data_IF_020027547470
#
_entry.id   IF_020027547470
#
_cell.length_a   1.000
_cell.length_b   1.000
_cell.length_c   1.000
_cell.angle_alpha   90.00
_cell.angle_beta   90.00
_cell.angle_gamma   90.00
#
_symmetry.space_group_name_H-M   'P 1'
#
loop_
_entity.id
_entity.type
_entity.pdbx_description
1 polymer ?
#
# COMPACT_ATOMS: atom_id res chain seq x y z
N UNK A 1 27.59 28.27 54.35
CA UNK A 1 27.99 29.22 53.58
C UNK A 1 29.38 28.34 53.19
N UNK A 2 29.85 29.21 51.75
CA UNK A 2 30.93 28.53 51.20
C UNK A 2 30.26 27.86 49.70
N UNK A 3 30.60 28.07 48.96
CA UNK A 3 31.61 28.88 47.85
C UNK A 3 32.16 28.13 47.49
N UNK A 4 32.07 27.76 45.92
CA UNK A 4 33.48 27.38 45.14
C UNK A 4 32.76 26.79 43.90
N UNK A 5 32.84 27.48 42.47
CA UNK A 5 34.07 28.16 42.11
C UNK A 5 33.74 28.24 40.62
N UNK A 6 34.85 29.09 40.11
CA UNK A 6 34.49 29.92 39.00
C UNK A 6 34.93 29.43 37.33
N UNK A 7 34.50 29.18 36.25
CA UNK A 7 34.68 29.76 35.08
C UNK A 7 36.23 28.87 34.11
N UNK A 8 35.43 28.56 33.20
CA UNK A 8 36.22 28.52 31.84
C UNK A 8 35.28 27.52 30.56
N UNK A 9 35.07 28.34 29.32
CA UNK A 9 35.33 28.90 28.44
C UNK A 9 35.87 28.19 27.30
N UNK A 10 34.95 27.54 26.32
CA UNK A 10 34.86 27.44 25.07
C UNK A 10 33.75 26.47 24.37
N UNK A 11 33.15 27.16 23.36
CA UNK A 11 33.17 27.06 22.09
C UNK A 11 32.78 25.64 21.20
N UNK A 12 31.30 25.94 20.92
CA UNK A 12 31.38 25.43 19.46
C UNK A 12 31.30 24.20 19.61
N UNK A 13 30.42 23.19 19.03
CA UNK A 13 30.44 22.29 17.69
C UNK A 13 28.82 22.21 17.57
N UNK A 14 28.24 22.71 16.80
CA UNK A 14 26.86 22.32 15.88
C UNK A 14 27.46 20.85 15.28
N UNK A 15 26.24 19.85 16.24
CA UNK A 15 26.12 18.46 15.70
C UNK A 15 24.72 18.68 15.04
N UNK A 16 24.70 19.16 13.63
CA UNK A 16 23.63 18.44 13.33
C UNK A 16 22.79 17.17 13.53
N UNK A 17 21.41 16.76 13.68
CA UNK A 17 21.31 15.79 14.21
C UNK A 17 22.03 14.62 12.67
N UNK A 18 22.83 14.08 13.06
CA UNK A 18 23.13 12.91 12.24
C UNK A 18 22.28 12.61 10.90
N UNK A 19 22.16 12.19 9.48
CA UNK A 19 21.73 11.84 8.47
C UNK A 19 21.27 10.51 8.75
N UNK A 20 20.25 9.83 10.02
CA UNK A 20 19.60 8.79 9.74
C UNK A 20 18.96 8.88 8.44
N UNK A 21 19.86 8.65 7.59
CA UNK A 21 19.86 7.90 6.11
C UNK A 21 19.00 6.71 6.34
N UNK A 22 17.44 6.83 6.09
CA UNK A 22 16.81 5.79 6.33
C UNK A 22 17.05 4.75 5.38
N UNK A 23 17.93 3.47 5.29
CA UNK A 23 17.95 2.29 4.65
C UNK A 23 16.58 1.91 4.39
N UNK A 24 15.60 1.79 4.96
CA UNK A 24 14.33 1.99 4.31
C UNK A 24 13.60 2.66 3.35
N UNK A 25 13.73 3.90 3.87
CA UNK A 25 13.71 4.92 2.57
C UNK A 25 14.18 4.65 1.03
N UNK A 26 15.54 3.98 0.96
CA UNK A 26 15.98 3.84 -0.36
C UNK A 26 15.91 2.28 -0.78
N UNK A 27 15.27 1.71 0.40
CA UNK A 27 14.82 -0.05 -0.87
C UNK A 27 12.94 0.76 -0.60
N UNK A 28 12.41 1.43 -0.21
CA UNK A 28 10.85 1.51 -0.38
C UNK A 28 10.93 2.02 -2.27
N UNK A 29 12.08 2.74 -1.86
CA UNK A 29 12.03 4.14 -3.43
C UNK A 29 12.62 3.17 -4.40
N UNK A 30 13.43 1.86 -4.14
CA UNK A 30 14.04 1.34 -5.27
C UNK A 30 12.83 0.18 -5.45
N UNK A 31 11.86 -0.68 -5.07
CA UNK A 31 10.77 -1.47 -4.89
C UNK A 31 10.10 -0.49 -6.35
N UNK A 32 9.74 0.77 -4.92
CA UNK A 32 8.86 1.36 -6.51
C UNK A 32 9.17 1.91 -7.59
N UNK A 33 10.79 2.09 -7.81
CA UNK A 33 11.27 2.42 -9.17
C UNK A 33 11.05 1.09 -10.04
N UNK A 34 11.68 -0.41 -9.49
CA UNK A 34 11.28 -1.21 -10.18
C UNK A 34 10.04 -1.46 -10.60
N UNK A 35 9.05 -1.09 -9.86
CA UNK A 35 7.18 -1.08 -10.04
C UNK A 35 6.74 0.09 -11.10
N UNK A 36 7.73 0.85 -11.33
CA UNK A 36 7.55 2.07 -12.04
C UNK A 36 7.49 1.43 -13.59
N UNK A 37 8.35 0.45 -13.76
CA UNK A 37 8.29 -0.30 -15.30
C UNK A 37 7.04 -0.98 -14.96
N UNK A 38 6.01 -1.42 -13.87
CA UNK A 38 4.94 -2.56 -14.32
C UNK A 38 4.09 -1.99 -15.07
N UNK A 39 3.74 -0.65 -15.98
CA UNK A 39 3.06 -0.35 -17.32
C UNK A 39 2.72 -1.23 -17.92
N UNK A 40 4.60 -2.55 -18.10
CA UNK A 40 4.65 -3.45 -18.70
C UNK A 40 3.65 -4.77 -17.83
N UNK A 41 3.00 -4.70 -16.98
CA UNK A 41 2.06 -5.76 -16.95
C UNK A 41 0.98 -5.21 -17.53
N UNK A 42 0.12 -4.22 -17.70
CA UNK A 42 -1.10 -3.26 -17.67
C UNK A 42 -0.66 -3.83 -19.49
N UNK A 43 0.38 -3.04 -20.05
CA UNK A 43 0.29 -3.45 -21.43
C UNK A 43 0.29 -5.10 -21.82
N UNK A 44 1.26 -5.95 -21.25
CA UNK A 44 1.10 -7.16 -21.47
C UNK A 44 -0.65 -7.75 -21.23
N UNK A 45 -1.17 -7.56 -20.11
CA UNK A 45 -2.74 -7.73 -20.34
C UNK A 45 -3.34 -7.35 -21.53
N UNK A 46 -3.13 -5.92 -21.99
CA UNK A 46 -3.53 -5.43 -23.37
C UNK A 46 -3.56 -6.47 -24.65
N UNK A 47 -1.90 -6.61 -24.66
CA UNK A 47 -1.53 -7.50 -26.09
C UNK A 47 -2.22 -9.37 -26.07
N UNK A 48 -2.30 -9.53 -24.34
CA UNK A 48 -3.21 -10.89 -24.05
C UNK A 48 -4.73 -10.70 -24.44
N UNK A 49 -5.16 -9.35 -24.57
CA UNK A 49 -6.58 -9.74 -25.05
C UNK A 49 -7.41 -8.77 -24.16
N UNK A 50 -7.26 -8.35 -23.06
CA UNK A 50 -7.80 -7.53 -21.57
C UNK A 50 -7.76 -6.31 -21.74
N UNK A 51 -8.47 -5.70 -22.72
CA UNK A 51 -8.41 -4.14 -23.24
C UNK A 51 -9.31 -3.44 -22.28
N UNK A 52 -10.43 -4.06 -21.73
CA UNK A 52 -11.31 -2.85 -20.93
C UNK A 52 -10.69 -2.99 -19.65
N UNK A 53 -10.57 -2.00 -18.39
CA UNK A 53 -10.62 -1.83 -16.59
C UNK A 53 -11.17 -2.87 -16.18
N UNK A 54 -11.91 -3.21 -16.27
CA UNK A 54 -12.78 -4.83 -15.64
C UNK A 54 -12.04 -6.09 -15.76
N UNK A 55 -11.74 -6.06 -17.19
CA UNK A 55 -11.04 -7.40 -17.41
C UNK A 55 -9.75 -7.20 -16.82
N UNK A 56 -8.78 -6.34 -16.57
CA UNK A 56 -7.49 -6.07 -16.16
C UNK A 56 -7.94 -5.88 -14.89
N UNK A 57 -8.30 -5.90 -13.84
CA UNK A 57 -8.86 -5.66 -12.81
C UNK A 57 -9.18 -6.92 -12.00
N UNK A 58 -10.07 -7.88 -13.32
CA UNK A 58 -10.24 -8.97 -12.64
C UNK A 58 -9.11 -10.27 -12.92
N UNK A 59 -8.00 -9.86 -13.77
CA UNK A 59 -6.85 -10.42 -13.62
C UNK A 59 -5.87 -10.21 -12.53
N UNK A 60 -5.74 -9.31 -12.62
CA UNK A 60 -4.43 -8.91 -11.16
C UNK A 60 -5.15 -9.19 -9.59
N UNK A 61 -6.35 -9.43 -9.56
CA UNK A 61 -7.23 -9.64 -8.22
C UNK A 61 -6.62 -11.00 -8.05
N UNK A 62 -6.31 -11.72 -9.21
CA UNK A 62 -5.64 -13.38 -8.55
C UNK A 62 -4.34 -13.68 -8.32
N UNK A 63 -3.53 -12.84 -7.86
CA UNK A 63 -1.93 -12.54 -8.10
C UNK A 63 -1.78 -11.76 -7.09
N UNK A 64 -2.72 -10.84 -6.46
CA UNK A 64 -2.36 -10.00 -4.96
C UNK A 64 -1.13 -9.86 -3.63
N UNK A 65 -0.99 -11.59 -3.66
CA UNK A 65 0.66 -12.20 -3.20
C UNK A 65 1.72 -10.99 -3.90
N UNK A 66 1.36 -11.33 -4.91
CA UNK A 66 3.09 -10.40 -5.62
C UNK A 66 2.80 -9.11 -5.85
N UNK A 67 3.83 -8.58 -5.19
CA UNK A 67 4.04 -6.83 -5.25
C UNK A 67 3.44 -6.18 -6.16
N UNK A 68 4.39 -7.00 -7.52
CA UNK A 68 4.21 -6.45 -9.03
C UNK A 68 2.63 -5.89 -9.58
N UNK A 69 1.89 -6.88 -9.54
CA UNK A 69 0.36 -7.31 -9.52
C UNK A 69 -0.33 -6.41 -8.39
N UNK A 70 -0.07 -6.07 -7.64
CA UNK A 70 -0.45 -5.28 -6.74
C UNK A 70 -0.36 -3.81 -6.75
N UNK A 71 0.93 -3.65 -7.57
CA UNK A 71 1.18 -2.13 -7.76
C UNK A 71 0.14 -1.87 -9.12
N UNK A 72 0.49 -2.90 -10.08
CA UNK A 72 -0.60 -2.85 -11.56
C UNK A 72 -1.91 -2.73 -11.04
N UNK A 73 -2.33 -2.94 -10.21
CA UNK A 73 -3.68 -2.74 -9.70
C UNK A 73 -4.12 -1.48 -9.17
N UNK A 74 -3.36 -1.19 -7.75
CA UNK A 74 -3.32 0.20 -7.61
C UNK A 74 -3.46 1.14 -8.91
N UNK A 75 -2.38 1.11 -9.99
CA UNK A 75 -2.04 2.14 -11.08
C UNK A 75 -3.70 1.89 -12.27
N UNK A 76 -4.16 0.98 -11.80
CA UNK A 76 -5.37 0.97 -12.75
C UNK A 76 -6.26 1.68 -12.16
N UNK A 77 -6.24 1.50 -10.88
CA UNK A 77 -7.83 2.28 -10.16
C UNK A 77 -7.31 4.03 -9.62
N UNK A 78 -6.01 4.35 -9.71
CA UNK A 78 -5.43 5.21 -9.56
C UNK A 78 -5.96 6.23 -10.63
N UNK A 79 -6.09 5.54 -11.92
CA UNK A 79 -6.47 6.35 -13.41
C UNK A 79 -7.91 6.59 -13.33
N UNK A 80 -8.50 8.03 -13.33
CA UNK A 80 -9.56 8.44 -12.70
C UNK A 80 -10.29 7.94 -14.18
N UNK A 81 -9.62 8.11 -15.31
CA UNK A 81 -10.10 8.44 -16.59
C UNK A 81 -10.68 6.36 -17.08
N UNK A 82 -10.34 5.71 -16.23
CA UNK A 82 -10.78 4.02 -16.59
C UNK A 82 -12.04 3.97 -15.64
N UNK A 83 -13.12 3.72 -16.56
CA UNK A 83 -13.90 3.46 -16.30
C UNK A 83 -14.20 2.09 -15.75
N UNK A 84 -14.81 1.71 -14.38
CA UNK A 84 -15.32 0.63 -13.83
C UNK A 84 -16.82 0.27 -13.68
N UNK A 85 -17.24 -0.92 -14.36
CA UNK A 85 -18.51 -1.50 -13.42
C UNK A 85 -18.54 -1.37 -11.95
N UNK A 86 -20.03 -1.39 -11.43
CA UNK A 86 -19.54 -1.85 -10.17
C UNK A 86 -19.63 -2.94 -9.69
N UNK A 87 -19.50 -4.00 -9.87
CA UNK A 87 -19.46 -5.61 -9.61
C UNK A 87 -17.71 -5.81 -9.38
N UNK A 88 -17.06 -4.96 -10.73
CA UNK A 88 -15.25 -5.18 -10.80
C UNK A 88 -15.07 -4.45 -9.78
N UNK A 89 -15.38 -3.38 -9.21
CA UNK A 89 -15.11 -2.45 -7.55
C UNK A 89 -15.08 -3.50 -6.61
N UNK A 90 -16.92 -3.92 -6.51
CA UNK A 90 -16.79 -5.24 -5.45
C UNK A 90 -15.94 -6.45 -5.26
N UNK A 91 -15.66 -6.77 -6.57
CA UNK A 91 -14.74 -7.82 -6.53
C UNK A 91 -13.36 -7.68 -6.30
N UNK A 92 -12.84 -6.57 -6.85
CA UNK A 92 -11.96 -6.01 -6.07
C UNK A 92 -11.86 -5.85 -4.73
N UNK A 93 -12.67 -5.10 -4.18
CA UNK A 93 -13.07 -4.82 -2.74
C UNK A 93 -12.81 -6.08 -2.10
N UNK A 94 -13.73 -7.37 -2.40
CA UNK A 94 -13.73 -8.39 -1.83
C UNK A 94 -12.60 -9.07 -1.56
N UNK A 95 -11.94 -8.75 -2.90
CA UNK A 95 -10.65 -9.87 -3.16
C UNK A 95 -9.16 -8.91 -1.63
N UNK A 96 -9.17 -7.48 -1.75
CA UNK A 96 -8.36 -6.32 -0.78
C UNK A 96 -8.97 -6.75 0.37
N UNK A 97 -10.06 -7.28 0.73
CA UNK A 97 -10.04 -7.69 2.33
C UNK A 97 -9.89 -8.56 2.74
N UNK A 98 -9.31 -9.62 1.79
CA UNK A 98 -8.46 -10.71 2.32
C UNK A 98 -7.53 -10.85 2.67
N UNK A 99 -7.17 -10.97 4.56
CA UNK A 99 -5.62 -10.91 4.65
C UNK A 99 -4.59 -12.13 4.74
N UNK A 100 -5.67 -13.16 4.25
CA UNK A 100 -5.13 -14.74 4.54
C UNK A 100 -3.69 -14.50 3.67
N UNK A 101 -3.28 -13.29 2.35
CA UNK A 101 -1.91 -13.45 1.65
C UNK A 101 -1.16 -12.95 2.73
N UNK A 102 -1.19 -12.62 4.03
CA UNK A 102 -0.25 -11.82 5.33
C UNK A 102 0.10 -13.04 5.90
N UNK A 103 0.35 -14.08 5.47
CA UNK A 103 0.71 -15.45 6.91
C UNK A 103 2.25 -15.45 6.19
N UNK A 104 3.13 -14.28 6.77
CA UNK A 104 4.71 -14.59 6.86
C UNK A 104 4.77 -13.05 6.91
N UNK A 105 5.96 -12.57 7.70
CA UNK A 105 6.25 -11.34 8.26
C UNK A 105 7.74 -11.19 7.51
N UNK A 106 8.14 -11.06 6.35
CA UNK A 106 9.47 -10.04 5.65
C UNK A 106 10.15 -8.25 5.97
N UNK A 107 11.00 -8.05 6.02
CA UNK A 107 11.05 -6.57 5.32
C UNK A 107 10.22 -6.18 3.97
N UNK A 108 10.50 -6.76 3.35
CA UNK A 108 9.14 -6.74 2.13
C UNK A 108 7.43 -7.45 1.94
N UNK A 109 7.42 -7.88 3.69
CA UNK A 109 5.91 -7.67 3.60
C UNK A 109 5.16 -6.92 4.45
N UNK A 110 5.93 -5.44 4.67
CA UNK A 110 5.73 -4.17 5.57
C UNK A 110 5.32 -3.58 4.18
N UNK A 111 6.33 -3.36 3.17
CA UNK A 111 5.98 -2.70 1.77
C UNK A 111 5.09 -2.99 0.95
N UNK A 112 4.76 -4.39 1.23
CA UNK A 112 3.57 -5.26 0.56
C UNK A 112 2.14 -4.94 1.51
N UNK A 113 1.84 -4.71 2.52
CA UNK A 113 1.22 -4.17 3.66
C UNK A 113 0.97 -2.97 2.99
N UNK A 114 1.82 -1.56 3.42
CA UNK A 114 1.48 -0.45 3.02
C UNK A 114 1.12 -0.18 1.35
N UNK A 115 1.26 -0.46 0.17
CA UNK A 115 0.86 -1.13 -1.00
C UNK A 115 -0.44 -1.04 -1.14
N UNK A 116 -0.96 -2.54 -0.17
CA UNK A 116 -2.11 -3.40 -0.24
C UNK A 116 -2.96 -2.29 0.32
N UNK A 117 -2.98 -1.56 1.61
CA UNK A 117 -3.90 -1.04 2.38
C UNK A 117 -4.01 0.86 1.38
N UNK A 118 -2.99 0.75 0.29
CA UNK A 118 -3.15 1.90 -0.22
C UNK A 118 -4.23 2.00 -1.64
N UNK A 119 -4.07 0.63 -1.95
CA UNK A 119 -4.67 -0.23 -3.37
C UNK A 119 -6.24 -0.38 -2.80
N UNK A 120 -6.37 -0.90 -1.73
CA UNK A 120 -7.22 -0.92 -0.87
C UNK A 120 -8.56 0.04 -0.86
N UNK A 121 -7.78 1.33 -0.06
CA UNK A 121 -8.50 2.86 -0.23
C UNK A 121 -8.76 3.67 -1.38
N UNK A 122 -7.94 3.15 -2.60
CA UNK A 122 -8.42 3.64 -3.68
C UNK A 122 -9.99 2.81 -4.40
N UNK A 123 -9.85 1.73 -3.83
CA UNK A 123 -10.80 0.81 -4.59
C UNK A 123 -12.51 1.70 -3.77
N UNK A 124 -12.11 1.80 -2.54
CA UNK A 124 -13.41 2.35 -1.37
C UNK A 124 -13.42 3.53 -1.92
N UNK A 125 -12.60 4.53 -2.34
CA UNK A 125 -12.56 5.87 -3.01
C UNK A 125 -13.32 5.73 -3.93
N UNK A 126 -13.34 5.03 -5.19
CA UNK A 126 -13.66 4.83 -6.45
C UNK A 126 -15.36 4.55 -5.89
N UNK A 127 -15.67 3.73 -4.73
CA UNK A 127 -17.19 3.21 -4.65
C UNK A 127 -17.84 4.30 -3.89
N UNK A 128 -16.87 5.33 -3.33
CA UNK A 128 -17.80 6.61 -2.77
C UNK A 128 -17.99 7.38 -3.44
N UNK A 129 -17.11 7.36 -4.95
CA UNK A 129 -17.61 8.58 -5.70
C UNK A 129 -18.59 8.15 -6.58
N UNK A 130 -19.24 6.23 -6.55
CA UNK A 130 -20.22 5.93 -7.28
C UNK A 130 -21.37 5.86 -6.67
N UNK A 131 -22.69 6.02 -6.91
CA UNK A 131 -23.92 5.29 -6.52
C UNK A 131 -23.93 4.15 -5.80
N UNK A 132 -22.94 3.41 -5.35
CA UNK A 132 -22.83 2.11 -5.02
C UNK A 132 -23.09 1.86 -3.38
N UNK A 133 -24.02 1.47 -2.82
CA UNK A 133 -24.42 0.83 -1.58
C UNK A 133 -24.04 -0.31 -1.72
N UNK A 134 -23.15 -0.64 -0.04
CA UNK A 134 -22.79 -1.61 0.15
C UNK A 134 -23.35 -2.60 1.26
N UNK A 135 -23.80 -3.90 0.79
CA UNK A 135 -24.37 -4.80 1.83
C UNK A 135 -23.99 -4.49 2.78
N UNK A 136 -25.20 -4.75 4.04
CA UNK A 136 -24.54 -4.66 5.38
C UNK A 136 -23.05 -5.86 5.50
N UNK A 137 -23.35 -7.00 5.33
CA UNK A 137 -22.61 -8.05 5.13
C UNK A 137 -20.90 -7.57 4.94
N UNK A 138 -21.05 -6.98 3.46
CA UNK A 138 -19.93 -6.47 2.37
C UNK A 138 -19.05 -5.46 3.48
N UNK A 139 -19.51 -4.13 4.56
CA UNK A 139 -19.33 -3.55 5.28
C UNK A 139 -18.84 -3.74 6.18
N UNK A 140 -19.53 -5.11 6.87
CA UNK A 140 -19.42 -5.65 8.44
C UNK A 140 -17.52 -6.53 7.80
N UNK A 141 -17.09 -6.86 6.67
CA UNK A 141 -15.91 -7.95 6.07
C UNK A 141 -15.07 -6.54 6.40
N UNK A 142 -15.67 -5.63 5.73
CA UNK A 142 -14.57 -4.47 5.14
C UNK A 142 -13.93 -4.21 6.83
N UNK A 143 -14.94 -3.73 7.56
CA UNK A 143 -14.13 -3.42 9.16
C UNK A 143 -13.71 -4.27 9.75
N UNK A 144 -14.17 -5.41 9.74
CA UNK A 144 -13.36 -6.81 10.89
C UNK A 144 -11.92 -7.05 9.88
N UNK A 145 -11.49 -6.77 8.59
CA UNK A 145 -10.78 -7.07 7.98
C UNK A 145 -9.59 -5.73 8.32
N UNK A 146 -9.78 -4.36 8.46
CA UNK A 146 -9.30 -3.25 9.26
C UNK A 146 -8.75 -3.71 10.44
N UNK A 147 -9.18 -4.44 10.92
CA UNK A 147 -8.80 -4.59 12.84
C UNK A 147 -7.41 -6.14 12.58
N UNK A 148 -7.94 -6.79 11.29
CA UNK A 148 -7.01 -7.41 11.08
C UNK A 148 -5.73 -7.17 10.82
N UNK A 149 -5.54 -6.13 9.62
CA UNK A 149 -4.58 -5.48 9.05
C UNK A 149 -3.98 -4.46 10.10
N UNK A 150 -4.49 -4.30 11.28
CA UNK A 150 -3.71 -3.21 11.90
C UNK A 150 -3.28 -4.37 13.23
N UNK A 151 -3.66 -5.66 13.18
CA UNK A 151 -2.79 -6.52 13.85
C UNK A 151 -1.58 -6.92 13.00
N UNK A 152 -1.81 -7.44 11.66
CA UNK A 152 -0.76 -7.54 11.32
C UNK A 152 0.40 -6.68 11.17
N UNK A 153 0.37 -5.01 11.09
CA UNK A 153 0.93 -4.29 10.98
C UNK A 153 1.73 -3.98 12.46
N UNK A 154 1.21 -4.64 13.71
CA UNK A 154 1.77 -4.20 14.77
C UNK A 154 2.97 -5.56 15.19
N UNK A 155 2.01 -6.70 14.49
CA UNK A 155 3.52 -7.65 14.32
C UNK A 155 4.89 -7.69 13.89
N UNK A 156 4.49 -6.71 12.65
CA UNK A 156 5.96 -6.42 11.93
C UNK A 156 6.91 -5.45 12.59
N UNK A 157 5.92 -4.25 13.31
CA UNK A 157 6.81 -3.88 13.71
C UNK A 157 7.51 -3.51 15.32
N UNK A 158 7.38 -5.12 15.80
CA UNK A 158 7.53 -5.61 17.37
C UNK A 158 8.89 -6.00 17.12
#
# INVERSE_FOLDING_TARGET
MEGSSSQSGSSSTNTAPGNLENNNSLSYKTILYENLSNNRILLKLEEDGFITPDEKAKELIKELSEIKYLYALKVLFENLQNEFSSQSLINSLEALIDPTSFNYYSKESMARLELHLRTWVLVLERICFLPIVLSKELRDKVYNSLAKFAEIHRKTTQ
#
